data_IF_573405375520
#
_entry.id   IF_573405375520
#
_cell.length_a   1.000
_cell.length_b   1.000
_cell.length_c   1.000
_cell.angle_alpha   90.00
_cell.angle_beta   90.00
_cell.angle_gamma   90.00
#
_symmetry.space_group_name_H-M   'P 1'
#
loop_
_entity.id
_entity.type
_entity.pdbx_description
1 polymer ?
#
# COMPACT_ATOMS: atom_id res chain seq x y z
N UNK A 1 -23.15 -35.20 39.24
CA UNK A 1 -22.18 -34.42 39.72
C UNK A 1 -21.89 -33.34 38.20
N UNK A 2 -21.94 -32.21 38.24
CA UNK A 2 -21.59 -31.29 37.13
C UNK A 2 -20.08 -31.35 36.47
N UNK A 3 -19.86 -31.74 35.55
CA UNK A 3 -18.24 -31.75 35.21
C UNK A 3 -17.65 -30.41 34.78
N UNK A 4 -16.13 -30.36 35.09
CA UNK A 4 -15.79 -29.06 34.91
C UNK A 4 -16.33 -27.87 34.10
N UNK A 5 -16.35 -28.42 32.21
CA UNK A 5 -16.59 -28.10 31.29
C UNK A 5 -18.26 -27.88 31.28
N UNK A 6 -19.30 -28.30 32.33
CA UNK A 6 -20.69 -27.87 32.07
C UNK A 6 -20.61 -26.52 32.86
N UNK A 7 -20.09 -26.94 33.90
CA UNK A 7 -19.84 -25.71 34.45
C UNK A 7 -19.57 -24.46 34.11
N UNK A 8 -18.59 -23.98 33.54
CA UNK A 8 -17.96 -23.17 32.42
C UNK A 8 -18.58 -22.88 31.64
N UNK A 9 -19.34 -23.77 31.11
CA UNK A 9 -20.58 -23.66 30.00
C UNK A 9 -21.70 -23.13 30.40
N UNK A 10 -22.26 -23.25 31.91
CA UNK A 10 -23.12 -22.63 32.64
C UNK A 10 -23.57 -21.38 32.96
N UNK A 11 -21.99 -20.97 33.04
CA UNK A 11 -21.21 -19.72 33.69
C UNK A 11 -20.85 -18.67 32.63
N UNK A 12 -21.17 -19.40 31.45
CA UNK A 12 -20.49 -18.70 29.98
C UNK A 12 -18.83 -18.16 30.09
N UNK A 13 -18.39 -18.88 30.57
CA UNK A 13 -16.89 -18.84 31.05
C UNK A 13 -15.96 -20.17 30.74
N UNK A 14 -14.85 -19.85 30.75
CA UNK A 14 -13.54 -20.73 30.46
C UNK A 14 -13.27 -22.18 31.76
N UNK A 15 -12.99 -22.94 31.61
CA UNK A 15 -12.59 -23.99 32.56
C UNK A 15 -11.83 -22.83 33.94
N UNK A 16 -10.85 -22.70 32.95
CA UNK A 16 -9.51 -21.71 33.46
C UNK A 16 -9.94 -20.57 34.60
N UNK A 17 -11.51 -20.02 33.64
CA UNK A 17 -12.02 -18.56 34.91
C UNK A 17 -12.52 -19.62 36.00
N UNK A 18 -12.89 -20.84 35.85
CA UNK A 18 -13.42 -21.41 36.91
C UNK A 18 -11.85 -21.35 38.16
N UNK A 19 -10.93 -21.35 37.83
CA UNK A 19 -9.62 -21.11 39.03
C UNK A 19 -8.74 -19.67 39.15
N UNK A 20 -9.28 -18.69 38.17
CA UNK A 20 -9.18 -17.77 38.38
C UNK A 20 -9.34 -16.99 39.86
N UNK A 21 -8.05 -17.31 40.78
CA UNK A 21 -7.85 -15.79 41.86
C UNK A 21 -8.34 -14.41 41.45
N UNK A 22 -9.23 -13.89 42.53
CA UNK A 22 -9.89 -12.61 42.39
C UNK A 22 -8.77 -11.55 42.17
N UNK A 23 -7.38 -11.81 42.64
CA UNK A 23 -6.43 -11.28 41.74
C UNK A 23 -5.82 -10.56 40.43
N UNK A 24 -6.46 -11.72 39.21
CA UNK A 24 -5.67 -11.29 37.96
C UNK A 24 -6.23 -9.84 37.68
N UNK A 25 -4.98 -9.43 36.59
CA UNK A 25 -4.64 -8.52 36.28
C UNK A 25 -5.42 -8.50 35.13
N UNK A 26 -6.83 -8.93 34.78
CA UNK A 26 -7.61 -9.10 33.89
C UNK A 26 -9.23 -8.65 34.21
N UNK A 27 -9.82 -7.80 33.17
CA UNK A 27 -11.04 -7.47 33.89
C UNK A 27 -12.14 -8.61 33.58
N UNK A 28 -11.36 -8.84 32.05
CA UNK A 28 -12.56 -9.76 31.35
C UNK A 28 -11.81 -10.88 30.57
N UNK A 29 -12.73 -11.63 29.99
CA UNK A 29 -11.90 -13.04 28.91
C UNK A 29 -11.06 -12.36 27.84
N UNK A 30 -11.65 -10.85 27.03
CA UNK A 30 -10.87 -10.67 26.29
C UNK A 30 -9.59 -10.60 26.16
N UNK A 31 -9.31 -9.38 27.04
CA UNK A 31 -7.90 -8.98 27.71
C UNK A 31 -6.91 -9.92 28.20
N UNK A 32 -7.76 -11.07 28.56
CA UNK A 32 -6.63 -12.53 28.72
C UNK A 32 -5.90 -12.83 27.85
N UNK A 33 -7.18 -13.00 26.37
CA UNK A 33 -7.06 -13.08 25.19
C UNK A 33 -5.66 -12.30 24.28
N UNK A 34 -5.97 -11.01 24.87
CA UNK A 34 -5.03 -10.31 24.22
C UNK A 34 -3.84 -10.64 24.64
N UNK A 35 -3.57 -10.35 26.15
CA UNK A 35 -2.02 -10.95 26.46
C UNK A 35 -1.96 -12.30 26.00
N UNK A 36 -2.84 -13.14 25.86
CA UNK A 36 -2.40 -14.76 25.13
C UNK A 36 -1.77 -14.22 24.05
N UNK A 37 -2.31 -13.40 22.92
CA UNK A 37 -1.64 -13.05 21.77
C UNK A 37 -0.41 -12.43 21.86
N UNK A 38 -0.07 -10.88 23.16
CA UNK A 38 0.70 -10.42 23.12
C UNK A 38 2.23 -11.38 23.08
N UNK A 39 1.75 -12.43 24.47
CA UNK A 39 2.91 -13.50 24.36
C UNK A 39 2.72 -14.59 23.45
N UNK A 40 2.09 -14.74 22.44
CA UNK A 40 2.55 -15.89 21.37
C UNK A 40 1.55 -15.20 20.45
N UNK A 41 2.28 -14.40 19.04
CA UNK A 41 1.87 -13.43 18.28
C UNK A 41 1.38 -14.55 17.14
N UNK A 42 -0.06 -15.45 16.76
CA UNK A 42 0.01 -16.24 16.20
C UNK A 42 -1.36 -16.19 15.61
N UNK A 43 -1.91 -16.12 13.90
CA UNK A 43 -3.34 -15.27 14.04
C UNK A 43 -4.21 -15.93 14.48
N UNK A 44 -3.89 -17.36 14.93
CA UNK A 44 -5.43 -17.89 16.04
C UNK A 44 -5.53 -17.24 17.31
N UNK A 45 -4.19 -16.57 17.65
CA UNK A 45 -4.81 -16.32 18.93
C UNK A 45 -5.12 -14.92 18.89
N UNK A 46 -4.66 -13.97 17.46
CA UNK A 46 -5.17 -12.72 17.08
C UNK A 46 -6.66 -12.85 16.69
N UNK A 47 -7.31 -13.73 15.76
CA UNK A 47 -8.56 -14.05 15.49
C UNK A 47 -9.40 -14.47 17.04
N UNK A 48 -9.24 -14.72 17.66
CA UNK A 48 -9.25 -15.36 19.19
C UNK A 48 -10.02 -13.67 20.08
N UNK A 49 -8.81 -13.40 20.50
CA UNK A 49 -8.99 -11.76 20.50
C UNK A 49 -9.70 -11.23 19.66
N UNK A 50 -9.74 -10.81 18.93
CA UNK A 50 -10.39 -9.40 18.03
C UNK A 50 -12.03 -10.23 18.12
N UNK A 51 -12.17 -11.52 18.23
CA UNK A 51 -13.81 -11.97 17.97
C UNK A 51 -14.61 -11.57 19.62
N UNK A 52 -13.54 -12.05 20.35
CA UNK A 52 -14.19 -11.37 21.65
C UNK A 52 -14.43 -10.20 21.91
N UNK A 53 -13.19 -9.35 21.97
CA UNK A 53 -13.90 -7.71 21.95
C UNK A 53 -14.73 -7.17 21.19
N UNK A 54 -14.87 -8.05 19.73
CA UNK A 54 -16.10 -7.93 19.11
C UNK A 54 -17.58 -7.96 19.53
N UNK A 55 -17.27 -9.26 20.21
CA UNK A 55 -18.64 -9.39 21.05
C UNK A 55 -18.89 -8.66 22.28
N UNK A 56 -17.81 -7.84 22.91
CA UNK A 56 -18.19 -7.48 24.23
C UNK A 56 -18.40 -5.68 23.58
N UNK A 57 -18.33 -4.85 22.40
CA UNK A 57 -18.63 -4.10 21.65
C UNK A 57 -19.70 -4.39 21.02
N UNK A 58 -20.50 -4.78 20.50
CA UNK A 58 -21.83 -5.62 19.57
C UNK A 58 -22.85 -5.65 20.95
N UNK A 59 -22.42 -6.15 22.17
CA UNK A 59 -23.10 -6.09 23.84
C UNK A 59 -22.70 -4.59 24.10
N UNK A 60 -22.39 -4.01 24.02
CA UNK A 60 -22.15 -2.42 25.07
C UNK A 60 -21.82 -3.00 26.06
N UNK A 61 -20.89 -3.94 26.42
CA UNK A 61 -20.52 -4.87 27.48
C UNK A 61 -19.00 -4.73 27.94
N UNK A 62 -18.15 -3.04 27.27
CA UNK A 62 -17.30 -3.26 27.21
C UNK A 62 -16.47 -1.46 27.98
N UNK A 63 -15.59 -1.96 28.99
CA UNK A 63 -14.97 -0.59 29.29
C UNK A 63 -14.02 0.19 28.60
N UNK A 64 -13.46 1.65 28.99
CA UNK A 64 -12.34 2.03 28.21
C UNK A 64 -11.00 1.48 28.59
N UNK A 65 -10.62 0.31 29.29
CA UNK A 65 -9.55 -0.29 29.23
C UNK A 65 -9.51 -1.22 28.12
N UNK A 66 -11.05 -1.67 28.16
CA UNK A 66 -11.39 -2.85 26.44
C UNK A 66 -10.58 -2.25 25.56
N UNK A 67 -11.25 -1.22 25.22
CA UNK A 67 -11.41 -0.32 23.98
C UNK A 67 -9.40 0.23 23.83
N UNK A 68 -8.69 0.57 24.76
CA UNK A 68 -7.38 0.70 24.69
C UNK A 68 -6.68 -1.11 24.19
N UNK A 69 -7.12 -1.33 25.43
CA UNK A 69 -6.69 -3.18 24.85
C UNK A 69 -6.81 -3.61 23.51
N UNK A 70 -7.78 -3.35 22.54
CA UNK A 70 -8.27 -3.64 21.87
C UNK A 70 -7.34 -3.40 20.64
N UNK A 71 -7.51 -1.56 20.37
CA UNK A 71 -5.93 -1.20 20.09
C UNK A 71 -4.93 -1.66 20.30
N UNK A 72 -4.18 -1.76 21.30
CA UNK A 72 -3.10 -2.52 21.22
C UNK A 72 -2.83 -3.76 20.63
N UNK A 73 -3.74 -4.78 20.57
CA UNK A 73 -4.15 -6.04 20.11
C UNK A 73 -3.79 -5.78 18.34
N UNK A 74 -4.51 -4.77 17.71
CA UNK A 74 -4.21 -4.51 16.45
C UNK A 74 -2.75 -3.39 16.08
N UNK A 75 -2.08 -3.24 16.99
CA UNK A 75 -0.81 -2.14 17.43
C UNK A 75 -0.10 -3.81 16.67
N UNK A 76 -0.11 -4.40 17.61
CA UNK A 76 0.71 -5.91 17.75
C UNK A 76 0.60 -6.60 16.05
N UNK A 77 -0.81 -6.60 15.56
CA UNK A 77 -0.70 -7.19 14.38
C UNK A 77 -0.10 -6.81 13.35
N UNK A 78 -0.28 -5.09 13.26
CA UNK A 78 0.08 -4.21 12.37
C UNK A 78 1.31 -4.32 12.18
N UNK A 79 2.30 -4.92 13.57
CA UNK A 79 3.84 -4.32 13.72
C UNK A 79 4.10 -6.00 12.91
N UNK A 80 3.68 -7.12 13.44
CA UNK A 80 3.54 -8.34 12.93
C UNK A 80 3.44 -8.64 11.38
N UNK A 81 2.35 -7.75 10.86
CA UNK A 81 2.21 -7.76 9.47
C UNK A 81 3.24 -7.28 8.82
N UNK A 82 3.91 -6.01 9.35
CA UNK A 82 4.95 -5.49 8.76
C UNK A 82 5.98 -5.85 8.80
N UNK A 83 6.50 -6.66 9.47
CA UNK A 83 7.67 -7.80 10.19
C UNK A 83 7.56 -8.79 8.66
N UNK A 84 6.11 -9.24 8.69
CA UNK A 84 6.37 -10.45 7.87
C UNK A 84 6.37 -10.38 6.58
N UNK A 85 5.73 -8.54 6.00
CA UNK A 85 5.91 -8.18 4.71
C UNK A 85 7.36 -7.99 4.27
N UNK A 86 7.93 -7.59 4.97
CA UNK A 86 9.53 -7.42 4.95
C UNK A 86 9.96 -8.03 4.83
N UNK A 87 10.02 -9.38 5.08
CA UNK A 87 10.59 -10.79 4.84
C UNK A 87 10.40 -11.45 3.92
N UNK A 88 9.06 -11.24 3.18
CA UNK A 88 8.38 -11.78 2.07
C UNK A 88 9.32 -11.00 0.65
N UNK A 89 9.32 -9.63 1.10
CA UNK A 89 9.71 -8.81 -0.39
C UNK A 89 11.34 -8.93 -0.09
N UNK A 90 12.21 -9.12 1.21
CA UNK A 90 13.81 -9.81 0.79
C UNK A 90 13.71 -11.18 0.18
N UNK A 91 12.70 -12.30 0.61
CA UNK A 91 13.08 -13.07 -0.22
C UNK A 91 12.79 -13.56 -1.31
N UNK A 92 11.52 -12.62 -2.07
CA UNK A 92 11.37 -11.90 -3.02
C UNK A 92 12.31 -11.51 -4.39
N UNK A 93 13.05 -10.33 -3.49
CA UNK A 93 14.33 -9.94 -4.01
C UNK A 93 15.45 -11.09 -4.12
N UNK A 94 16.00 -11.81 -2.99
CA UNK A 94 16.49 -12.87 -3.31
C UNK A 94 16.66 -13.77 -4.32
N UNK A 95 15.49 -14.06 -4.08
CA UNK A 95 14.90 -15.55 -5.09
C UNK A 95 14.81 -15.07 -6.75
N UNK A 96 14.46 -14.23 -6.82
CA UNK A 96 14.08 -13.57 -8.47
C UNK A 96 15.53 -12.48 -8.74
N UNK A 97 16.23 -12.41 -8.48
CA UNK A 97 17.18 -11.16 -8.82
C UNK A 97 18.46 -11.80 -10.17
N UNK A 98 18.62 -13.30 -10.35
CA UNK A 98 19.16 -14.03 -10.94
C UNK A 98 18.12 -14.70 -12.35
N UNK A 99 16.47 -14.98 -11.89
CA UNK A 99 16.09 -15.49 -13.28
C UNK A 99 14.77 -14.70 -13.60
N UNK A 100 13.87 -13.50 -12.81
CA UNK A 100 13.63 -12.36 -13.35
C UNK A 100 13.67 -11.06 -12.78
N UNK A 101 14.70 -10.48 -13.05
CA UNK A 101 15.19 -8.72 -12.92
C UNK A 101 14.37 -8.02 -13.18
N UNK A 102 13.59 -7.77 -13.71
CA UNK A 102 12.03 -7.05 -13.45
C UNK A 102 11.09 -7.34 -12.40
N UNK A 103 11.30 -8.56 -11.97
CA UNK A 103 10.57 -8.92 -10.83
C UNK A 103 10.62 -8.35 -9.43
N UNK A 104 12.20 -8.64 -9.23
CA UNK A 104 13.55 -8.30 -8.29
C UNK A 104 13.22 -6.57 -8.57
N UNK A 105 12.91 -6.19 -9.55
CA UNK A 105 12.97 -4.56 -9.38
C UNK A 105 12.11 -4.28 -8.72
N UNK A 106 10.87 -4.63 -9.36
CA UNK A 106 9.14 -4.03 -8.36
C UNK A 106 8.97 -4.46 -7.29
N UNK A 107 9.93 -5.35 -6.87
CA UNK A 107 9.85 -6.02 -5.15
C UNK A 107 10.56 -5.12 -4.61
N UNK A 108 11.26 -4.54 -4.72
CA UNK A 108 12.22 -3.43 -4.10
C UNK A 108 11.43 -2.23 -3.99
N UNK A 109 10.73 -2.09 -5.12
CA UNK A 109 9.86 -0.68 -5.23
C UNK A 109 8.87 -0.93 -4.29
N UNK A 110 7.98 -2.16 -4.00
CA UNK A 110 7.16 -2.44 -3.24
C UNK A 110 7.69 -1.97 -1.41
N UNK A 111 8.97 -2.72 -1.85
CA UNK A 111 9.55 -2.41 -0.07
C UNK A 111 9.91 -1.15 0.19
N UNK A 112 10.47 -0.69 -0.80
CA UNK A 112 10.39 1.11 -0.85
C UNK A 112 9.13 1.76 -0.18
N UNK A 113 8.36 1.35 -0.98
CA UNK A 113 6.72 1.51 -0.59
C UNK A 113 6.13 1.68 0.76
N UNK A 114 6.74 0.43 1.32
CA UNK A 114 6.26 -0.07 2.62
C UNK A 114 7.14 0.51 3.93
N UNK A 115 8.68 0.64 3.47
CA UNK A 115 8.92 1.67 4.34
C UNK A 115 8.87 3.32 4.17
N UNK A 116 8.44 3.87 3.55
CA UNK A 116 7.69 4.89 3.44
C UNK A 116 6.50 4.94 4.86
N UNK A 117 5.35 3.91 4.30
CA UNK A 117 4.38 3.41 5.11
C UNK A 117 5.03 3.77 6.52
N UNK A 118 5.64 2.83 6.69
CA UNK A 118 6.08 2.71 8.47
C UNK A 118 7.14 3.52 8.76
N UNK A 119 7.50 4.78 8.16
CA UNK A 119 7.92 5.91 8.59
C UNK A 119 9.38 5.83 8.50
N UNK A 120 10.05 4.88 7.58
CA UNK A 120 11.45 4.16 7.34
C UNK A 120 11.69 4.91 6.11
N UNK A 121 11.40 6.10 5.23
CA UNK A 121 11.82 6.52 3.67
C UNK A 121 13.36 6.64 3.91
N UNK A 122 13.58 7.02 4.76
CA UNK A 122 15.27 7.96 5.06
C UNK A 122 16.21 6.68 4.97
N UNK A 123 15.56 5.62 5.55
CA UNK A 123 16.65 4.53 5.62
C UNK A 123 16.33 3.72 4.03
N UNK A 124 15.60 3.71 3.46
CA UNK A 124 15.09 3.65 2.06
C UNK A 124 15.88 4.49 1.48
N UNK A 125 15.66 5.59 1.34
CA UNK A 125 16.85 6.53 0.62
C UNK A 125 18.24 6.46 0.32
N UNK A 126 18.67 6.09 1.84
CA UNK A 126 20.30 5.61 2.04
C UNK A 126 20.59 4.54 1.27
N UNK A 127 20.05 3.69 1.08
CA UNK A 127 20.22 2.19 0.81
C UNK A 127 19.95 2.31 -1.02
N UNK A 128 19.41 3.32 -1.43
CA UNK A 128 19.40 3.61 -2.84
C UNK A 128 20.35 4.61 -2.93
N UNK A 129 20.90 5.77 -2.72
CA UNK A 129 21.62 6.72 -2.74
C UNK A 129 23.26 5.83 -2.62
N UNK A 130 23.62 4.78 -2.02
CA UNK A 130 24.51 3.57 -1.96
C UNK A 130 24.73 2.80 -3.06
N UNK A 131 23.56 2.11 -3.30
CA UNK A 131 23.08 1.38 -4.86
C UNK A 131 23.49 1.89 -6.13
N UNK A 132 23.07 3.12 -5.97
CA UNK A 132 23.12 3.95 -7.11
C UNK A 132 25.08 4.11 -7.37
N UNK A 133 25.62 4.52 -6.25
CA UNK A 133 26.93 5.71 -6.17
C UNK A 133 27.80 4.30 -7.16
N UNK A 134 27.20 2.57 -6.10
CA UNK A 134 28.07 1.57 -6.60
C UNK A 134 27.72 0.88 -8.10
N UNK A 135 26.27 1.22 -8.65
CA UNK A 135 26.12 0.55 -9.87
C UNK A 135 25.19 1.89 -10.32
N UNK A 136 25.84 2.97 -11.41
CA UNK A 136 25.45 3.88 -12.00
C UNK A 136 25.04 3.28 -13.34
N UNK A 137 25.62 2.50 -13.80
CA UNK A 137 25.47 1.89 -15.16
C UNK A 137 23.92 1.07 -15.06
N UNK A 138 24.03 0.96 -13.98
CA UNK A 138 22.31 0.11 -14.23
C UNK A 138 21.27 0.63 -14.54
N UNK A 139 20.26 0.77 -14.64
CA UNK A 139 18.97 1.49 -15.27
C UNK A 139 17.97 1.31 -14.06
N UNK A 140 17.99 0.16 -12.95
CA UNK A 140 17.69 -0.36 -11.72
C UNK A 140 17.91 0.72 -10.89
N UNK A 141 19.46 0.84 -10.89
CA UNK A 141 19.36 1.73 -9.66
C UNK A 141 19.39 3.15 -9.76
N UNK A 142 18.73 4.02 -10.91
CA UNK A 142 18.30 5.06 -10.97
C UNK A 142 16.75 5.01 -10.75
N UNK A 143 16.14 4.18 -11.53
CA UNK A 143 14.75 3.90 -11.07
C UNK A 143 14.21 4.23 -9.52
N UNK A 144 15.12 3.23 -8.93
CA UNK A 144 14.73 2.82 -7.37
C UNK A 144 15.10 4.18 -6.61
N UNK A 145 16.36 5.12 -6.80
CA UNK A 145 16.73 6.08 -6.53
C UNK A 145 15.27 7.23 -6.66
N UNK A 146 14.96 7.26 -7.80
CA UNK A 146 13.72 8.04 -8.17
C UNK A 146 12.54 7.81 -7.81
N UNK A 147 12.11 6.35 -7.29
CA UNK A 147 10.80 5.74 -6.40
C UNK A 147 11.19 6.31 -4.78
N UNK A 148 12.38 5.56 -4.47
CA UNK A 148 13.07 6.59 -3.50
C UNK A 148 12.80 7.74 -2.72
N UNK A 149 12.92 8.41 -3.32
CA UNK A 149 12.93 10.17 -3.32
C UNK A 149 11.07 10.60 -3.47
N UNK A 150 10.65 9.94 -3.96
CA UNK A 150 9.16 10.43 -4.28
C UNK A 150 8.38 9.39 -3.10
N UNK A 151 9.04 8.70 -2.71
CA UNK A 151 8.50 8.62 -0.85
C UNK A 151 8.92 8.95 0.25
N UNK A 152 9.91 9.83 -0.21
CA UNK A 152 10.37 10.73 0.88
C UNK A 152 9.67 11.71 0.50
N UNK A 153 8.86 11.97 -0.36
CA UNK A 153 7.91 13.40 -1.09
C UNK A 153 8.77 14.48 -1.15
N UNK A 154 10.10 14.44 -2.15
CA UNK A 154 11.08 15.47 -2.94
C UNK A 154 10.71 14.74 -4.21
N UNK A 155 9.80 15.96 -4.42
CA UNK A 155 9.45 15.44 -5.79
C UNK A 155 10.44 16.27 -7.05
N UNK A 156 11.14 17.09 -7.03
CA UNK A 156 12.66 17.84 -6.92
C UNK A 156 13.53 17.03 -7.40
N UNK A 157 13.80 16.67 -6.29
CA UNK A 157 15.43 15.73 -5.94
C UNK A 157 14.65 14.33 -6.63
N UNK A 158 13.52 13.83 -7.04
CA UNK A 158 12.60 12.95 -7.77
C UNK A 158 13.02 12.89 -9.22
N UNK A 159 12.38 14.22 -9.85
CA UNK A 159 12.34 14.78 -10.90
C UNK A 159 14.01 14.78 -11.35
N UNK A 160 14.70 15.25 -10.44
CA UNK A 160 16.38 15.67 -11.14
C UNK A 160 16.98 14.36 -11.55
N UNK A 161 16.77 13.11 -10.27
CA UNK A 161 17.69 12.15 -11.02
C UNK A 161 16.87 11.15 -11.86
N UNK A 162 15.26 11.37 -12.32
CA UNK A 162 14.63 10.76 -13.47
C UNK A 162 15.75 11.71 -14.67
N UNK A 163 15.68 12.88 -14.97
CA UNK A 163 16.29 13.96 -15.81
C UNK A 163 18.00 13.06 -16.24
N UNK A 164 18.76 13.30 -15.02
CA UNK A 164 20.18 12.45 -14.97
C UNK A 164 20.16 10.68 -15.42
N UNK A 165 19.05 9.95 -14.79
CA UNK A 165 18.66 8.55 -15.70
C UNK A 165 18.51 8.57 -16.61
N UNK A 166 17.41 9.45 -17.59
CA UNK A 166 17.00 9.73 -18.85
C UNK A 166 18.25 10.18 -19.83
N UNK A 167 19.32 10.65 -19.31
CA UNK A 167 20.77 11.09 -20.09
C UNK A 167 21.12 9.36 -20.10
N UNK A 168 21.39 8.69 -19.08
CA UNK A 168 22.15 7.09 -19.93
C UNK A 168 21.50 6.16 -20.36
N UNK A 169 19.92 6.20 -20.09
CA UNK A 169 18.70 5.46 -20.57
C UNK A 169 17.69 6.38 -21.01
N UNK A 170 18.18 6.46 -22.43
CA UNK A 170 16.90 7.90 -22.83
C UNK A 170 15.61 6.38 -23.09
N UNK A 171 15.70 5.45 -23.63
CA UNK A 171 14.77 4.53 -23.98
C UNK A 171 14.10 4.03 -22.67
N UNK A 172 14.07 4.10 -21.55
CA UNK A 172 13.36 3.84 -20.69
C UNK A 172 12.13 4.51 -20.20
N UNK A 173 11.27 3.77 -20.44
CA UNK A 173 10.03 4.10 -20.01
C UNK A 173 9.19 4.36 -18.55
N UNK A 174 10.43 3.61 -17.89
CA UNK A 174 9.73 3.56 -16.34
C UNK A 174 10.71 4.94 -15.93
N UNK A 175 11.82 5.36 -16.26
CA UNK A 175 12.06 6.62 -15.88
C UNK A 175 11.37 7.68 -16.17
N UNK A 176 10.54 7.95 -17.73
CA UNK A 176 9.98 8.85 -18.31
C UNK A 176 8.32 8.41 -16.93
N UNK A 177 7.49 7.50 -17.27
CA UNK A 177 6.67 7.29 -16.14
C UNK A 177 7.36 8.18 -14.56
N UNK A 178 8.06 8.18 -13.95
CA UNK A 178 8.44 8.50 -12.71
C UNK A 178 8.67 10.00 -12.80
N UNK A 179 9.56 10.83 -14.06
CA UNK A 179 9.59 11.74 -14.13
C UNK A 179 8.10 12.31 -14.52
N UNK A 180 7.17 12.04 -15.14
CA UNK A 180 5.73 12.35 -15.20
C UNK A 180 5.30 12.63 -14.00
N UNK A 181 5.44 11.68 -13.10
CA UNK A 181 4.77 11.76 -11.58
C UNK A 181 5.11 12.68 -11.07
N UNK A 182 6.36 13.21 -11.26
CA UNK A 182 7.22 13.78 -10.31
C UNK A 182 7.18 15.73 -10.67
N UNK A 183 7.19 15.61 -12.44
CA UNK A 183 6.53 16.78 -12.79
C UNK A 183 4.88 17.38 -12.25
N UNK A 184 3.88 16.36 -12.28
CA UNK A 184 2.78 16.41 -11.84
C UNK A 184 2.79 16.81 -10.41
N UNK A 185 3.35 16.08 -9.67
CA UNK A 185 3.35 16.51 -8.55
C UNK A 185 4.11 18.30 -8.00
N UNK A 186 4.91 17.82 -9.17
CA UNK A 186 5.59 19.57 -8.75
C UNK A 186 4.20 20.70 -9.72
N UNK A 187 3.32 20.24 -10.13
CA UNK A 187 2.36 21.34 -11.22
C UNK A 187 2.82 21.56 -11.86
N UNK A 188 4.02 21.11 -12.95
CA UNK A 188 3.93 20.91 -14.63
C UNK A 188 3.27 20.70 -15.54
N UNK A 189 2.20 20.40 -15.66
CA UNK A 189 1.28 19.35 -16.41
C UNK A 189 1.82 19.07 -17.76
N UNK A 190 2.26 20.39 -18.27
CA UNK A 190 3.04 20.10 -19.56
C UNK A 190 3.61 19.15 -19.54
N UNK A 191 5.00 19.46 -19.02
CA UNK A 191 6.13 18.45 -19.09
C UNK A 191 5.56 17.25 -18.68
N UNK A 192 4.78 16.77 -17.26
CA UNK A 192 4.41 15.58 -17.07
C UNK A 192 3.83 14.61 -18.37
N UNK A 193 3.11 15.41 -19.10
CA UNK A 193 2.14 14.81 -20.05
C UNK A 193 3.09 14.41 -21.46
N UNK A 194 4.56 15.27 -21.69
CA UNK A 194 5.65 15.32 -22.33
C UNK A 194 6.15 13.91 -22.04
N UNK A 195 6.50 13.70 -20.74
CA UNK A 195 6.92 12.51 -20.50
C UNK A 195 6.03 11.75 -20.62
N UNK A 196 5.09 11.16 -20.31
CA UNK A 196 4.13 10.13 -20.24
C UNK A 196 3.86 9.26 -21.72
N UNK A 197 3.90 11.10 -22.91
CA UNK A 197 3.51 10.76 -23.96
C UNK A 197 4.84 9.91 -24.58
N UNK A 198 6.80 10.23 -24.46
CA UNK A 198 7.61 9.37 -24.37
C UNK A 198 7.57 7.76 -23.65
N UNK A 199 6.50 7.63 -22.59
CA UNK A 199 6.68 6.44 -22.16
C UNK A 199 5.55 5.54 -23.31
N UNK A 200 4.72 6.16 -23.35
CA UNK A 200 3.85 5.31 -24.21
C UNK A 200 4.28 5.29 -25.71
N UNK A 201 5.21 6.40 -26.68
CA UNK A 201 6.22 5.86 -27.57
C UNK A 201 6.48 4.49 -27.47
N UNK A 202 7.28 4.45 -26.29
CA UNK A 202 8.17 3.23 -25.84
C UNK A 202 7.29 1.91 -25.66
N UNK A 203 6.62 2.01 -25.19
CA UNK A 203 5.70 0.85 -24.64
C UNK A 203 3.97 1.46 -24.71
N UNK A 204 3.73 1.37 -25.87
CA UNK A 204 2.23 1.67 -26.53
C UNK A 204 1.07 1.16 -25.86
N UNK A 205 1.41 0.22 -25.44
CA UNK A 205 0.62 -0.93 -24.70
C UNK A 205 0.33 -0.36 -22.86
N UNK A 206 1.46 0.35 -22.43
CA UNK A 206 1.17 0.76 -21.24
C UNK A 206 0.30 1.72 -20.51
N UNK A 207 -0.11 0.50 -19.47
CA UNK A 207 -1.65 1.38 -18.79
C UNK A 207 -0.67 2.62 -17.77
N UNK A 208 0.39 2.68 -17.48
CA UNK A 208 0.59 3.45 -16.28
C UNK A 208 0.96 4.88 -17.41
N UNK A 209 1.08 4.90 -18.03
CA UNK A 209 1.44 6.57 -18.83
C UNK A 209 -0.13 6.82 -19.43
N UNK A 210 -1.10 6.28 -19.83
CA UNK A 210 -2.25 6.49 -19.42
C UNK A 210 -2.71 7.02 -18.58
N UNK A 211 -2.36 6.33 -17.11
CA UNK A 211 -2.84 6.77 -15.92
C UNK A 211 -2.39 8.21 -15.35
N UNK A 212 -0.90 8.59 -15.90
CA UNK A 212 0.00 9.73 -15.32
C UNK A 212 -1.03 10.39 -16.19
N UNK A 213 -1.15 10.36 -17.26
CA UNK A 213 -1.81 11.87 -18.76
C UNK A 213 -3.26 11.64 -17.74
N UNK A 214 -4.14 10.96 -17.45
CA UNK A 214 -5.59 10.90 -16.96
C UNK A 214 -5.35 11.84 -15.34
N UNK A 215 -4.41 11.61 -14.56
CA UNK A 215 -4.09 12.45 -13.42
C UNK A 215 -3.51 13.55 -13.52
N UNK A 216 -3.16 13.84 -14.78
CA UNK A 216 -2.74 15.14 -15.79
C UNK A 216 -4.13 16.01 -15.32
N UNK A 217 -5.00 15.98 -16.42
CA UNK A 217 -6.05 16.27 -16.42
C UNK A 217 -6.69 16.56 -15.28
N UNK A 218 -7.01 15.70 -14.11
CA UNK A 218 -7.96 15.44 -13.42
C UNK A 218 -7.17 17.17 -12.25
N UNK A 219 -5.83 16.94 -12.37
CA UNK A 219 -5.25 17.74 -11.43
C UNK A 219 -5.16 19.64 -12.14
N UNK A 220 -5.53 19.58 -13.54
CA UNK A 220 -6.03 20.57 -14.28
C UNK A 220 -7.16 21.32 -14.00
N UNK A 221 -7.91 19.96 -13.89
CA UNK A 221 -9.84 20.41 -13.42
C UNK A 221 -10.46 19.74 -15.01
N UNK A 222 -9.75 19.38 -16.14
CA UNK A 222 -9.92 18.50 -16.94
C UNK A 222 -11.03 17.62 -17.07
N UNK A 223 -12.02 17.25 -16.11
CA UNK A 223 -12.52 15.87 -15.99
C UNK A 223 -12.92 15.19 -16.79
N UNK A 224 -13.57 16.26 -18.34
CA UNK A 224 -13.97 15.74 -19.35
C UNK A 224 -12.76 14.80 -19.89
N UNK A 225 -11.63 15.42 -20.00
CA UNK A 225 -10.22 14.73 -20.67
C UNK A 225 -9.93 13.47 -20.00
N UNK A 226 -10.09 13.81 -18.62
CA UNK A 226 -9.42 12.68 -17.71
C UNK A 226 -9.92 11.67 -18.15
N UNK A 227 -11.71 11.33 -17.86
CA UNK A 227 -12.78 10.78 -18.12
C UNK A 227 -12.49 9.96 -19.66
N UNK A 228 -12.26 10.45 -20.83
CA UNK A 228 -12.13 9.96 -21.91
C UNK A 228 -11.23 9.29 -21.66
N UNK A 229 -9.73 9.23 -20.50
CA UNK A 229 -8.69 8.14 -20.95
C UNK A 229 -8.70 7.29 -19.87
N UNK A 230 -9.61 7.23 -18.90
CA UNK A 230 -10.23 6.45 -18.05
C UNK A 230 -11.33 5.46 -19.28
N UNK A 231 -11.84 6.04 -20.00
CA UNK A 231 -12.66 5.27 -20.86
C UNK A 231 -12.26 4.28 -21.70
N UNK A 232 -10.85 4.71 -22.43
CA UNK A 232 -9.78 4.04 -22.94
C UNK A 232 -9.14 2.99 -22.04
N UNK A 233 -8.83 3.23 -20.97
CA UNK A 233 -7.81 2.16 -20.15
C UNK A 233 -8.71 1.42 -19.92
N UNK A 234 -10.05 1.52 -19.42
CA UNK A 234 -11.18 0.33 -19.57
C UNK A 234 -11.34 -0.97 -20.57
N UNK A 235 -11.40 -0.48 -22.19
CA UNK A 235 -11.25 -0.71 -22.95
C UNK A 235 -9.67 -1.74 -23.12
N UNK A 236 -9.19 -1.35 -22.74
CA UNK A 236 -7.82 -1.77 -22.79
C UNK A 236 -7.97 -2.84 -21.75
N UNK A 237 -8.39 -2.75 -20.51
CA UNK A 237 -8.51 -4.24 -19.82
C UNK A 237 -9.53 -5.01 -19.76
N UNK A 238 -11.28 -4.48 -20.65
CA UNK A 238 -11.79 -5.40 -21.27
C UNK A 238 -11.23 -6.44 -22.26
N UNK A 239 -10.04 -5.65 -22.99
CA UNK A 239 -9.89 -6.71 -23.90
C UNK A 239 -8.65 -7.90 -23.89
N UNK A 240 -7.89 -7.24 -22.72
CA UNK A 240 -7.34 -8.26 -21.88
C UNK A 240 -8.19 -9.26 -20.68
N UNK A 241 -9.25 -9.34 -20.86
CA UNK A 241 -10.59 -9.70 -19.59
C UNK A 241 -10.25 -9.89 -18.43
N UNK A 242 -9.73 -8.36 -17.97
CA UNK A 242 -10.01 -7.46 -16.67
C UNK A 242 -11.23 -6.91 -16.63
N UNK A 243 -12.07 -7.86 -16.50
CA UNK A 243 -13.51 -6.76 -16.44
C UNK A 243 -14.09 -6.01 -14.92
N UNK A 244 -13.35 -6.42 -13.77
CA UNK A 244 -13.55 -6.04 -12.44
C UNK A 244 -12.57 -4.11 -13.00
N UNK A 245 -11.52 -4.40 -13.20
CA UNK A 245 -10.68 -3.32 -13.40
C UNK A 245 -11.22 -2.38 -14.64
N UNK A 246 -11.91 -2.75 -15.47
CA UNK A 246 -12.44 -2.00 -16.65
C UNK A 246 -13.56 -1.54 -16.16
N UNK A 247 -14.42 -2.26 -15.42
CA UNK A 247 -15.81 -1.53 -14.90
C UNK A 247 -15.47 -0.52 -13.52
N UNK A 248 -14.26 -0.58 -12.75
CA UNK A 248 -13.62 0.65 -11.76
C UNK A 248 -13.01 1.59 -13.12
N UNK A 249 -12.65 1.39 -13.68
CA UNK A 249 -12.33 2.91 -14.44
C UNK A 249 -13.51 3.33 -14.92
N UNK A 250 -14.54 2.57 -15.83
CA UNK A 250 -15.84 3.25 -16.03
C UNK A 250 -16.67 3.87 -15.10
N UNK A 251 -16.07 3.08 -13.88
CA UNK A 251 -17.14 3.72 -12.66
C UNK A 251 -16.51 5.34 -12.81
N UNK A 252 -14.63 5.76 -12.38
CA UNK A 252 -14.50 6.81 -12.31
C UNK A 252 -14.43 7.70 -13.15
N UNK A 253 -14.56 7.47 -14.65
CA UNK A 253 -14.68 8.22 -15.64
C UNK A 253 -16.58 8.77 -15.53
N UNK A 254 -17.50 7.79 -15.15
CA UNK A 254 -18.58 8.45 -14.98
C UNK A 254 -18.73 9.25 -13.63
N UNK A 255 -18.27 9.34 -12.36
CA UNK A 255 -17.70 10.44 -11.54
C UNK A 255 -17.45 11.81 -12.16
N UNK A 256 -16.04 11.57 -12.87
CA UNK A 256 -15.31 12.90 -13.14
C UNK A 256 -16.58 13.45 -14.49
N UNK A 257 -16.94 12.97 -15.20
CA UNK A 257 -18.37 13.52 -15.87
C UNK A 257 -19.19 13.99 -15.15
N UNK A 258 -19.74 13.65 -14.14
CA UNK A 258 -21.10 14.10 -13.47
C UNK A 258 -20.59 15.52 -12.24
N UNK A 259 -19.08 15.41 -12.05
CA UNK A 259 -18.39 17.02 -11.29
C UNK A 259 -18.03 17.78 -12.57
N UNK A 260 -17.83 17.36 -13.81
CA UNK A 260 -17.79 18.29 -14.90
C UNK A 260 -19.30 19.10 -15.05
N UNK A 261 -20.21 18.27 -14.76
CA UNK A 261 -21.90 18.98 -15.41
C UNK A 261 -22.27 19.72 -14.09
N UNK A 262 -21.88 19.32 -13.10
CA UNK A 262 -22.37 20.51 -11.66
C UNK A 262 -21.39 21.62 -11.55
N UNK A 263 -20.22 21.86 -12.27
CA UNK A 263 -19.16 22.91 -12.70
C UNK A 263 -19.64 24.09 -13.55
N UNK A 264 -20.18 23.29 -14.44
CA UNK A 264 -20.70 23.77 -15.58
C UNK A 264 -22.02 24.48 -15.24
N UNK A 265 -23.12 24.03 -14.83
CA UNK A 265 -23.97 24.72 -14.22
C UNK A 265 -24.19 25.72 -13.33
N UNK A 266 -23.30 26.09 -12.60
CA UNK A 266 -22.50 26.71 -11.82
C UNK A 266 -21.87 28.27 -11.91
#
# INVERSE_FOLDING_TARGET
MLKLPEIAQLYCITIEDLFRDNSTAYENYAQRLASVYEANRTSQNFIAAEQEFSQLIDRGSYSMDDLRTFGIVYQFMMMDCRDKALAWFERGIRESVEIDPDMCRRTKEQRLRLLSLIGQSAEGLRQQKEQLACHPDQEDSWILMVVAELHCNDNYAALDYAQQGLEHFPESWELNIHASDSSRYLGHYQEAMDYADRALALRPDLADGKFSKAWCYEAQGDHQAAAQIHLEIAKDFQREGFEIEAQTQRNIAAQLLEQHSVKSAT
#
